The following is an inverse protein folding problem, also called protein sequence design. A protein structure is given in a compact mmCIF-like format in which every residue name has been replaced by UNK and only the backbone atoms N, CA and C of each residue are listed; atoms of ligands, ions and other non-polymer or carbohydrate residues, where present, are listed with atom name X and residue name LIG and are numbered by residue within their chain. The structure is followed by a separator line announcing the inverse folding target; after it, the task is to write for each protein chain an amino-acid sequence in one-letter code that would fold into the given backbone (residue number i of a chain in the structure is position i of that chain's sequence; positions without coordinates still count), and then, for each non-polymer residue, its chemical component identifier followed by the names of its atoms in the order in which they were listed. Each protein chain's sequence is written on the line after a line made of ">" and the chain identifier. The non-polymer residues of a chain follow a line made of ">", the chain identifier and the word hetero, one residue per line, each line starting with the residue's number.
data_IF_091792915487
#
_entry.id   IF_091792915487
#
_cell.length_a   1.000
_cell.length_b   1.000
_cell.length_c   1.000
_cell.angle_alpha   90.00
_cell.angle_beta   90.00
_cell.angle_gamma   90.00
#
_symmetry.space_group_name_H-M   'P 1'
#
loop_
_entity.id
_entity.type
_entity.pdbx_description
1 polymer ?
#
# COMPACT_ATOMS: atom_id res chain seq x y z
N UNK A 1 0.27 -92.16 17.57
CA UNK A 1 1.08 -91.72 18.52
C UNK A 1 0.34 -90.26 17.91
N UNK A 2 -0.13 -89.49 19.18
CA UNK A 2 -0.56 -88.15 18.96
C UNK A 2 0.38 -87.22 19.19
N UNK A 3 1.06 -86.15 18.93
CA UNK A 3 1.86 -85.55 19.52
C UNK A 3 1.01 -83.93 19.87
N UNK A 4 0.95 -84.06 21.28
CA UNK A 4 0.44 -82.91 21.38
C UNK A 4 1.55 -81.68 21.29
N UNK A 5 1.11 -80.79 20.80
CA UNK A 5 1.83 -79.10 20.36
C UNK A 5 1.01 -78.45 21.80
N UNK A 6 2.07 -78.85 22.36
CA UNK A 6 1.46 -77.54 23.64
C UNK A 6 2.02 -76.51 23.22
N UNK A 7 0.95 -75.18 23.54
CA UNK A 7 1.06 -73.81 23.25
C UNK A 7 1.73 -73.18 23.99
N UNK A 8 2.85 -72.86 24.09
CA UNK A 8 3.57 -72.33 25.19
C UNK A 8 2.96 -70.71 25.93
N UNK A 9 1.43 -71.05 26.40
CA UNK A 9 0.78 -69.52 26.60
C UNK A 9 2.20 -68.44 27.82
N UNK A 10 3.15 -68.49 28.35
CA UNK A 10 3.70 -68.39 29.23
C UNK A 10 4.84 -67.37 28.44
N UNK A 11 5.60 -68.19 27.28
CA UNK A 11 6.22 -67.46 26.29
C UNK A 11 5.35 -66.32 25.39
N UNK A 12 4.20 -66.30 25.03
CA UNK A 12 3.33 -65.45 24.28
C UNK A 12 2.91 -64.20 25.45
N UNK A 13 2.61 -64.59 26.18
CA UNK A 13 2.44 -63.44 27.23
C UNK A 13 3.63 -62.52 27.62
N UNK A 14 4.91 -63.24 28.16
CA UNK A 14 5.94 -62.24 28.22
C UNK A 14 6.27 -61.68 26.25
N UNK A 15 5.90 -62.17 25.66
CA UNK A 15 6.42 -61.58 24.20
C UNK A 15 5.33 -59.70 24.14
N UNK A 16 3.84 -60.58 24.45
CA UNK A 16 2.72 -59.37 24.13
C UNK A 16 3.19 -58.56 25.52
N UNK A 17 3.55 -58.22 26.64
CA UNK A 17 4.26 -57.62 27.26
C UNK A 17 5.08 -56.73 27.10
N UNK A 18 6.45 -57.45 26.40
CA UNK A 18 7.79 -56.36 26.19
C UNK A 18 7.05 -55.75 24.40
N UNK A 19 6.42 -55.80 23.90
CA UNK A 19 5.87 -54.94 22.72
C UNK A 19 4.62 -54.01 23.50
N UNK A 20 3.94 -54.47 24.50
CA UNK A 20 3.23 -53.15 25.43
C UNK A 20 3.68 -51.99 25.83
N UNK A 21 4.83 -52.65 26.25
CA UNK A 21 6.03 -51.64 27.78
C UNK A 21 6.58 -50.81 26.15
N UNK A 22 7.26 -51.62 25.12
CA UNK A 22 7.74 -50.56 23.88
C UNK A 22 6.61 -49.39 23.70
N UNK A 23 5.38 -50.05 23.17
CA UNK A 23 4.41 -49.27 22.69
C UNK A 23 4.25 -47.98 23.48
N UNK A 24 4.05 -48.41 25.35
CA UNK A 24 3.82 -47.37 25.99
C UNK A 24 4.74 -46.37 26.45
N UNK A 25 6.13 -46.94 25.89
CA UNK A 25 7.28 -45.64 25.91
C UNK A 25 7.61 -44.92 24.87
N UNK A 26 7.24 -45.29 23.40
CA UNK A 26 7.06 -44.48 22.18
C UNK A 26 5.91 -43.72 21.83
N UNK A 27 4.97 -43.86 22.71
CA UNK A 27 3.76 -43.22 22.79
C UNK A 27 3.96 -41.75 23.75
N UNK A 28 4.71 -41.97 25.00
CA UNK A 28 4.75 -41.06 26.41
C UNK A 28 6.27 -39.95 25.33
N UNK A 29 6.88 -40.49 24.73
CA UNK A 29 8.13 -39.93 24.32
C UNK A 29 7.49 -39.32 23.03
N UNK A 30 6.34 -39.64 22.32
CA UNK A 30 5.97 -38.83 20.84
C UNK A 30 4.80 -38.26 21.44
N UNK A 31 4.10 -38.10 22.82
CA UNK A 31 3.46 -36.98 23.51
C UNK A 31 4.13 -35.89 24.46
N UNK A 32 5.74 -36.52 24.85
CA UNK A 32 6.32 -35.42 25.15
C UNK A 32 7.08 -34.50 23.92
N UNK A 33 7.29 -35.16 22.89
CA UNK A 33 7.48 -33.81 22.02
C UNK A 33 6.86 -33.40 21.41
N UNK A 34 5.62 -33.45 20.81
CA UNK A 34 4.53 -32.71 20.24
C UNK A 34 4.25 -31.61 21.39
N UNK A 35 4.32 -32.18 22.44
CA UNK A 35 4.00 -30.93 23.80
C UNK A 35 5.36 -30.08 23.90
N UNK A 36 6.60 -30.37 23.72
CA UNK A 36 7.53 -29.32 23.81
C UNK A 36 7.89 -28.64 22.44
N UNK A 37 7.79 -29.37 21.27
CA UNK A 37 8.05 -28.16 19.97
C UNK A 37 7.65 -27.35 20.55
N UNK A 38 6.32 -26.56 20.51
CA UNK A 38 5.83 -25.43 20.68
C UNK A 38 6.48 -24.22 21.82
N UNK A 39 7.08 -24.84 22.86
CA UNK A 39 7.83 -24.18 23.85
C UNK A 39 9.42 -24.10 22.95
N UNK A 40 10.18 -24.68 22.38
CA UNK A 40 11.17 -24.71 22.11
C UNK A 40 11.30 -23.51 20.50
N UNK A 41 10.22 -23.42 19.85
CA UNK A 41 9.98 -22.69 19.03
C UNK A 41 9.88 -20.87 19.27
N UNK A 42 8.80 -21.48 20.71
CA UNK A 42 9.04 -20.09 21.70
C UNK A 42 9.76 -19.32 21.90
N UNK A 43 10.69 -20.01 22.97
CA UNK A 43 11.95 -20.31 23.37
C UNK A 43 13.16 -19.47 21.99
N UNK A 44 13.51 -20.20 20.75
CA UNK A 44 14.03 -19.76 20.05
C UNK A 44 14.19 -19.09 19.66
N UNK A 45 12.58 -18.40 19.13
CA UNK A 45 11.82 -16.98 18.34
C UNK A 45 12.22 -16.52 19.40
N UNK A 46 12.47 -16.62 20.85
CA UNK A 46 12.54 -14.82 21.84
C UNK A 46 14.21 -14.68 21.75
N UNK A 47 14.88 -15.62 21.98
CA UNK A 47 16.69 -15.82 21.96
C UNK A 47 16.95 -14.78 20.83
N UNK A 48 16.29 -15.39 19.52
CA UNK A 48 16.49 -15.38 18.76
C UNK A 48 16.47 -13.52 18.37
N UNK A 49 15.39 -12.46 18.89
CA UNK A 49 14.97 -11.37 18.41
C UNK A 49 15.88 -10.63 19.27
N UNK A 50 16.02 -11.11 20.64
CA UNK A 50 17.23 -10.58 21.54
C UNK A 50 18.53 -10.51 21.00
N UNK A 51 19.04 -11.44 20.34
CA UNK A 51 20.24 -11.19 19.80
C UNK A 51 19.82 -10.37 18.64
N UNK A 52 19.11 -10.47 17.90
CA UNK A 52 19.01 -9.02 17.01
C UNK A 52 18.70 -7.95 17.42
N UNK A 53 18.39 -7.61 18.62
CA UNK A 53 18.13 -6.50 19.51
C UNK A 53 19.57 -5.96 19.77
N UNK A 54 20.56 -7.02 20.12
CA UNK A 54 21.75 -6.48 20.69
C UNK A 54 22.47 -6.25 19.52
N UNK A 55 22.33 -6.50 18.68
CA UNK A 55 23.32 -6.36 17.20
C UNK A 55 22.81 -5.06 16.78
N UNK A 56 21.64 -4.36 16.69
CA UNK A 56 21.28 -3.34 16.32
C UNK A 56 21.74 -2.30 17.45
N UNK A 57 21.69 -3.02 19.08
CA UNK A 57 22.77 -1.95 20.05
C UNK A 57 24.40 -1.35 19.63
N UNK A 58 24.90 -2.85 19.45
CA UNK A 58 26.36 -2.34 18.81
C UNK A 58 26.18 -1.88 17.88
N UNK A 59 25.64 -1.99 16.53
CA UNK A 59 25.23 -0.99 15.80
C UNK A 59 25.13 0.56 16.12
N UNK A 60 24.42 0.80 17.55
CA UNK A 60 24.28 2.46 17.56
C UNK A 60 25.64 2.50 18.44
N UNK A 61 25.85 1.86 18.97
CA UNK A 61 26.99 2.05 20.41
C UNK A 61 28.56 2.44 19.17
N UNK A 62 28.47 1.60 17.84
CA UNK A 62 29.48 1.79 17.09
C UNK A 62 29.83 3.31 16.74
N UNK A 63 28.81 3.20 16.30
CA UNK A 63 27.97 4.88 15.69
C UNK A 63 28.69 5.56 16.56
N UNK A 64 27.92 5.83 17.59
CA UNK A 64 28.55 6.77 18.62
C UNK A 64 29.59 6.80 18.86
N UNK A 65 30.45 5.81 19.08
CA UNK A 65 32.01 6.03 19.38
C UNK A 65 32.48 6.60 18.23
N UNK A 66 32.34 6.21 17.14
CA UNK A 66 32.71 6.63 15.74
C UNK A 66 32.64 7.99 15.49
N UNK A 67 31.01 8.52 15.95
CA UNK A 67 30.67 10.38 15.90
C UNK A 67 31.88 10.44 17.03
N UNK A 68 32.45 10.20 18.34
CA UNK A 68 32.96 10.98 19.37
C UNK A 68 34.03 10.76 19.39
N UNK A 69 34.34 9.69 18.52
CA UNK A 69 36.15 9.53 18.62
C UNK A 69 36.72 9.37 16.99
N UNK A 70 35.82 9.00 16.56
CA UNK A 70 36.71 8.70 14.92
C UNK A 70 37.34 10.35 14.20
N UNK A 71 38.16 9.73 13.67
CA UNK A 71 38.88 10.68 12.51
C UNK A 71 38.21 10.27 11.36
N UNK A 72 38.43 11.81 10.47
CA UNK A 72 38.19 11.26 8.75
C UNK A 72 39.01 10.52 7.77
N UNK A 73 38.00 8.92 7.89
CA UNK A 73 38.88 7.96 7.48
C UNK A 73 38.57 6.69 7.98
N UNK A 74 38.08 7.10 9.34
CA UNK A 74 38.09 5.90 10.12
C UNK A 74 36.47 5.44 9.72
N UNK A 75 36.42 3.99 9.88
CA UNK A 75 35.26 3.53 9.57
C UNK A 75 35.16 2.04 10.39
N UNK A 76 34.12 2.00 11.22
CA UNK A 76 33.51 0.84 11.73
C UNK A 76 32.81 -0.07 11.48
N UNK A 77 32.97 -1.52 11.10
CA UNK A 77 32.00 -2.86 10.58
C UNK A 77 31.36 -3.34 11.70
N UNK A 78 30.45 -3.80 11.46
CA UNK A 78 29.13 -4.40 12.45
C UNK A 78 28.65 -5.66 11.60
N UNK A 79 29.27 -6.72 11.79
CA UNK A 79 28.54 -7.98 10.98
C UNK A 79 26.95 -7.95 11.48
N UNK A 80 25.92 -7.98 10.54
CA UNK A 80 25.04 -8.60 10.69
C UNK A 80 24.24 -9.92 10.36
N UNK A 81 23.99 -10.91 11.39
CA UNK A 81 24.15 -12.03 11.05
C UNK A 81 22.30 -12.03 10.96
N UNK A 82 21.63 -12.49 10.10
CA UNK A 82 20.25 -12.92 9.85
C UNK A 82 19.98 -14.12 10.22
N UNK A 83 18.48 -13.98 10.99
CA UNK A 83 18.14 -15.39 11.46
C UNK A 83 17.78 -16.81 10.45
N UNK A 84 17.34 -16.34 9.37
CA UNK A 84 17.61 -17.55 8.67
C UNK A 84 19.16 -17.83 8.07
N UNK A 85 20.23 -17.17 8.57
CA UNK A 85 21.43 -17.64 7.93
C UNK A 85 21.95 -17.44 6.47
N UNK A 86 21.18 -16.30 5.94
CA UNK A 86 21.67 -15.75 4.46
C UNK A 86 20.49 -14.86 4.38
N UNK A 87 21.14 -13.57 3.80
CA UNK A 87 20.81 -12.23 2.87
C UNK A 87 20.93 -12.76 1.38
N UNK A 88 20.12 -12.92 0.36
CA UNK A 88 20.12 -13.42 -0.59
C UNK A 88 19.51 -12.01 -1.41
N UNK A 89 19.61 -11.65 -2.69
CA UNK A 89 19.47 -10.80 -3.73
C UNK A 89 18.70 -11.84 -4.32
N UNK A 90 17.62 -11.61 -4.24
CA UNK A 90 16.25 -12.49 -5.29
C UNK A 90 15.99 -11.07 -6.76
N UNK A 91 17.17 -11.01 -7.51
CA UNK A 91 17.13 -10.84 -9.12
C UNK A 91 15.90 -10.67 -9.77
N UNK A 92 14.92 -11.30 -9.91
CA UNK A 92 13.61 -11.79 -9.88
C UNK A 92 12.87 -10.91 -9.75
N UNK A 93 12.65 -10.73 -8.13
CA UNK A 93 11.60 -10.14 -7.54
C UNK A 93 11.63 -8.47 -6.43
N UNK A 94 12.50 -7.50 -6.88
CA UNK A 94 12.94 -6.44 -6.68
C UNK A 94 13.62 -5.91 -5.76
N UNK A 95 13.96 -4.16 -6.12
CA UNK A 95 14.92 -3.62 -5.25
C UNK A 95 14.92 -3.61 -3.97
N UNK A 96 15.31 -3.05 -3.29
CA UNK A 96 15.29 -2.75 -1.95
C UNK A 96 15.22 -1.12 -1.92
N UNK A 97 13.96 -0.60 -0.98
CA UNK A 97 13.98 1.00 -1.17
C UNK A 97 14.71 0.87 0.50
N UNK A 98 15.70 2.17 0.68
CA UNK A 98 16.02 2.86 1.48
C UNK A 98 15.39 4.03 1.61
N UNK A 99 15.12 4.47 3.14
CA UNK A 99 14.52 5.17 3.28
C UNK A 99 15.28 6.25 4.91
N UNK A 100 16.37 7.28 4.66
CA UNK A 100 16.91 8.29 5.47
C UNK A 100 15.88 9.26 5.79
N UNK A 101 15.93 9.81 6.82
CA UNK A 101 15.58 10.97 7.37
C UNK A 101 16.93 11.49 8.00
N UNK A 102 17.36 12.84 7.29
CA UNK A 102 18.65 13.93 7.57
C UNK A 102 18.39 15.07 7.59
N UNK A 103 19.00 15.99 8.50
CA UNK A 103 18.99 17.31 8.80
C UNK A 103 19.36 18.27 7.32
N UNK A 104 18.74 19.57 7.93
CA UNK A 104 19.03 20.48 6.58
C UNK A 104 20.85 20.55 7.13
N UNK A 105 21.62 21.51 5.70
CA UNK A 105 23.10 20.90 5.26
C UNK A 105 24.04 19.55 5.46
N UNK A 106 23.37 18.42 5.75
CA UNK A 106 23.90 17.16 5.96
C UNK A 106 23.46 16.76 3.92
N UNK A 107 24.85 15.73 4.00
CA UNK A 107 24.90 14.95 2.41
C UNK A 107 24.60 13.39 2.45
N UNK A 108 24.33 13.05 2.23
CA UNK A 108 23.73 11.17 2.44
C UNK A 108 24.15 10.80 0.98
N UNK A 109 24.68 10.37 1.48
CA UNK A 109 25.64 9.04 0.21
C UNK A 109 25.93 7.61 0.37
N UNK A 110 25.16 7.02 0.03
CA UNK A 110 25.36 5.33 0.09
C UNK A 110 26.36 4.74 -1.00
N UNK A 111 27.13 3.98 -0.78
CA UNK A 111 28.35 3.89 -1.72
C UNK A 111 27.83 2.42 -2.36
N UNK A 112 28.06 1.50 -3.04
CA UNK A 112 27.78 -0.08 -3.02
C UNK A 112 26.66 -0.50 -2.91
N UNK A 113 25.51 -0.21 -3.25
CA UNK A 113 24.34 -0.19 -3.48
C UNK A 113 23.97 -0.95 -4.42
N UNK A 114 24.75 -1.37 -5.56
CA UNK A 114 24.40 -2.58 -6.33
C UNK A 114 25.42 -3.08 -7.25
N UNK A 115 26.57 -3.73 -6.12
CA UNK A 115 27.96 -4.55 -6.46
C UNK A 115 27.00 -5.71 -5.80
N UNK A 116 25.88 -6.32 -5.33
CA UNK A 116 25.45 -7.66 -4.95
C UNK A 116 26.27 -8.32 -4.03
N UNK A 117 27.15 -7.47 -3.12
CA UNK A 117 27.93 -7.81 -1.73
C UNK A 117 26.86 -7.80 -1.06
N UNK A 118 27.46 -8.69 0.53
CA UNK A 118 26.55 -8.47 1.84
C UNK A 118 27.58 -7.34 2.31
N UNK A 119 27.50 -6.30 1.77
CA UNK A 119 27.79 -5.06 2.72
C UNK A 119 27.40 -3.94 2.52
N UNK A 120 26.82 -3.02 3.40
CA UNK A 120 26.31 -1.93 3.19
C UNK A 120 27.11 -0.81 3.99
N UNK A 121 27.69 0.25 3.08
CA UNK A 121 28.31 0.91 3.63
C UNK A 121 27.43 2.52 3.96
N UNK A 122 27.21 2.96 5.11
CA UNK A 122 27.06 4.04 5.16
C UNK A 122 27.80 5.37 6.18
N UNK A 123 28.18 6.01 5.10
CA UNK A 123 29.38 6.91 5.48
C UNK A 123 28.35 8.15 6.35
N UNK A 124 28.77 8.34 7.87
CA UNK A 124 28.71 8.82 8.82
C UNK A 124 28.88 10.35 8.72
N UNK A 125 27.50 11.27 8.49
CA UNK A 125 27.67 12.84 7.96
C UNK A 125 28.78 13.56 9.06
N UNK A 126 29.08 14.70 9.31
CA UNK A 126 29.82 15.62 10.18
C UNK A 126 29.00 16.00 11.39
N UNK A 127 27.49 15.27 11.36
CA UNK A 127 26.83 15.83 12.23
C UNK A 127 25.58 14.20 12.39
N UNK A 128 24.92 14.58 13.68
CA UNK A 128 24.54 13.38 14.31
C UNK A 128 23.40 12.82 13.57
N UNK A 129 23.13 11.41 13.11
CA UNK A 129 22.71 10.85 12.72
C UNK A 129 21.62 10.12 13.55
N UNK A 130 20.38 11.35 13.63
CA UNK A 130 19.23 10.35 14.23
C UNK A 130 18.60 9.00 14.77
N UNK A 131 18.70 8.29 13.09
CA UNK A 131 17.76 7.35 12.76
C UNK A 131 18.17 6.70 11.67
N UNK A 132 17.91 6.06 11.33
CA UNK A 132 18.38 4.85 10.02
C UNK A 132 17.20 4.15 9.62
N UNK A 133 16.01 4.40 9.29
CA UNK A 133 15.03 3.49 8.76
C UNK A 133 14.41 2.72 7.65
N UNK A 134 14.61 1.11 8.01
CA UNK A 134 14.64 0.38 6.92
C UNK A 134 12.97 -0.40 6.62
N UNK A 135 12.06 0.23 5.72
CA UNK A 135 11.39 -0.21 4.90
C UNK A 135 10.72 -1.78 4.43
N UNK A 136 10.10 -2.55 5.17
CA UNK A 136 9.63 -3.67 4.72
C UNK A 136 11.05 -4.89 5.25
N UNK A 137 11.36 -4.54 6.29
CA UNK A 137 12.31 -5.70 7.15
C UNK A 137 11.29 -7.01 7.38
N UNK A 138 10.13 -7.55 6.90
CA UNK A 138 9.59 -8.66 7.07
C UNK A 138 10.81 -9.95 7.27
N UNK A 139 10.64 -10.28 8.46
CA UNK A 139 11.42 -11.47 8.98
C UNK A 139 10.45 -12.48 8.19
N UNK A 140 10.42 -12.46 7.08
CA UNK A 140 9.47 -14.22 6.26
C UNK A 140 8.23 -13.41 5.89
N UNK A 141 7.82 -14.94 5.04
CA UNK A 141 6.02 -14.32 4.35
C UNK A 141 5.21 -15.13 5.54
N UNK A 142 5.00 -14.97 6.65
CA UNK A 142 4.37 -15.31 7.73
C UNK A 142 3.92 -14.51 8.61
N UNK A 143 4.42 -13.29 8.20
CA UNK A 143 4.07 -12.11 9.75
C UNK A 143 3.27 -11.19 9.24
N UNK A 144 2.50 -10.75 10.19
CA UNK A 144 1.24 -9.93 10.04
C UNK A 144 1.58 -8.45 9.35
N UNK A 145 0.56 -7.73 8.86
CA UNK A 145 0.04 -6.78 8.12
C UNK A 145 -0.34 -5.91 9.18
N UNK A 146 -0.11 -4.95 9.78
CA UNK A 146 -0.51 -3.73 10.66
C UNK A 146 -1.09 -2.50 10.09
N UNK A 147 -2.82 -2.35 10.30
CA UNK A 147 -3.46 -0.89 9.41
C UNK A 147 -3.89 -0.42 10.44
N UNK A 148 -3.19 1.33 10.74
CA UNK A 148 -3.89 1.88 11.80
C UNK A 148 -5.11 2.99 10.99
N UNK A 149 -6.52 2.65 11.40
CA UNK A 149 -7.44 3.39 10.94
C UNK A 149 -7.78 4.62 11.51
N UNK A 150 -7.64 5.48 10.79
CA UNK A 150 -8.54 7.05 11.58
C UNK A 150 -9.93 7.02 12.04
N UNK A 151 -9.53 7.75 13.47
CA UNK A 151 -10.90 7.51 13.76
C UNK A 151 -12.30 8.45 13.41
N UNK A 152 -11.94 9.46 12.12
CA UNK A 152 -12.83 9.87 11.36
C UNK A 152 -13.79 9.11 10.56
N UNK A 153 -13.12 7.61 10.29
CA UNK A 153 -13.34 6.98 9.23
C UNK A 153 -14.52 6.33 9.91
N UNK A 154 -16.12 6.09 9.29
CA UNK A 154 -16.84 5.86 9.25
C UNK A 154 -17.07 4.05 9.40
N UNK A 155 -16.59 3.93 7.65
CA UNK A 155 -17.17 2.83 7.43
C UNK A 155 -15.91 2.08 6.36
N UNK A 156 -15.21 1.38 6.71
CA UNK A 156 -14.39 0.02 5.53
C UNK A 156 -14.67 -0.68 4.76
N UNK A 157 -14.37 -0.90 3.65
CA UNK A 157 -14.32 -2.14 2.79
C UNK A 157 -12.94 -2.55 2.59
N UNK A 158 -12.65 -3.86 3.07
CA UNK A 158 -11.61 -5.19 3.06
C UNK A 158 -11.81 -5.79 2.13
N UNK A 159 -10.79 -5.92 1.41
CA UNK A 159 -10.42 -7.12 0.65
C UNK A 159 -9.18 -7.68 0.77
N UNK A 160 -8.69 -9.03 0.09
CA UNK A 160 -7.26 -8.99 0.00
C UNK A 160 -6.64 -8.51 -1.05
N UNK A 161 -5.47 -8.19 -0.99
CA UNK A 161 -4.53 -7.70 -2.08
C UNK A 161 -4.39 -8.67 -3.37
N UNK A 162 -4.48 -8.86 -4.38
CA UNK A 162 -4.09 -10.16 -5.40
C UNK A 162 -2.68 -10.14 -5.70
N UNK A 163 -1.96 -10.79 -5.37
CA UNK A 163 -0.56 -10.83 -5.90
C UNK A 163 -0.14 -12.06 -6.20
N UNK A 164 0.91 -12.14 -6.73
CA UNK A 164 1.49 -13.49 -6.93
C UNK A 164 2.05 -14.31 -6.34
N UNK A 165 2.20 -13.96 -5.13
CA UNK A 165 2.65 -14.13 -3.65
C UNK A 165 1.96 -14.36 -2.94
N UNK A 166 0.48 -14.41 -2.77
CA UNK A 166 -1.08 -14.45 -1.75
C UNK A 166 -0.45 -16.27 -1.54
N UNK A 167 -0.50 -15.99 0.41
CA UNK A 167 -0.74 -17.34 0.54
C UNK A 167 -2.20 -17.58 0.20
N UNK A 168 -2.23 -19.25 0.06
CA UNK A 168 -3.55 -19.79 -0.18
C UNK A 168 -4.26 -20.44 1.18
N UNK A 169 -3.80 -19.53 2.35
CA UNK A 169 -4.67 -20.19 3.24
C UNK A 169 -5.64 -19.07 3.89
N UNK A 170 -7.15 -19.11 4.26
CA UNK A 170 -7.74 -17.89 5.05
C UNK A 170 -6.87 -17.00 5.76
N UNK A 171 -7.61 -15.57 4.85
CA UNK A 171 -7.17 -14.53 5.60
C UNK A 171 -8.10 -14.51 7.12
N UNK A 172 -7.27 -14.05 8.12
CA UNK A 172 -7.38 -13.90 9.45
C UNK A 172 -7.04 -12.51 9.39
N UNK A 173 -8.11 -11.50 9.79
CA UNK A 173 -8.26 -10.07 10.04
C UNK A 173 -8.45 -9.98 11.78
N UNK A 174 -7.58 -9.67 12.41
CA UNK A 174 -7.66 -9.36 14.05
C UNK A 174 -8.22 -8.22 14.10
N UNK A 175 -9.38 -7.93 14.73
CA UNK A 175 -9.69 -6.29 14.86
C UNK A 175 -9.24 -6.06 16.37
N UNK A 176 -8.44 -5.20 16.46
CA UNK A 176 -8.14 -4.57 17.79
C UNK A 176 -8.99 -3.33 18.27
N UNK A 177 -8.81 -3.05 19.47
CA UNK A 177 -9.23 -1.22 19.30
C UNK A 177 -8.60 -1.05 21.00
N UNK A 178 -8.18 -0.28 21.30
CA UNK A 178 -8.11 0.31 22.73
C UNK A 178 -6.86 -0.92 22.83
N UNK A 179 -5.92 -1.46 21.71
CA UNK A 179 -4.74 -2.16 22.03
C UNK A 179 -5.30 -3.46 22.96
N UNK A 180 -6.75 -4.00 23.02
CA UNK A 180 -7.07 -5.26 23.53
C UNK A 180 -7.52 -5.89 21.79
N UNK A 181 -7.77 -7.18 21.80
CA UNK A 181 -8.34 -7.86 20.83
C UNK A 181 -10.06 -8.29 21.03
N UNK A 182 -10.54 -7.73 19.84
CA UNK A 182 -12.23 -7.81 19.77
C UNK A 182 -12.86 -8.53 19.16
N UNK A 183 -12.46 -9.21 18.36
CA UNK A 183 -12.76 -9.70 17.09
C UNK A 183 -11.69 -10.82 15.89
N UNK A 184 -12.26 -11.85 15.64
CA UNK A 184 -11.33 -12.42 14.23
C UNK A 184 -12.17 -12.88 13.60
N UNK A 185 -12.04 -11.58 12.08
CA UNK A 185 -12.56 -11.81 11.21
C UNK A 185 -11.77 -13.77 9.75
N UNK A 186 -12.65 -14.34 9.92
CA UNK A 186 -11.64 -15.34 8.74
C UNK A 186 -12.47 -14.89 7.17
N UNK A 187 -11.92 -14.25 6.40
CA UNK A 187 -12.13 -14.31 4.96
C UNK A 187 -11.36 -15.36 3.75
N UNK A 188 -12.44 -15.37 2.76
CA UNK A 188 -11.47 -16.06 1.70
C UNK A 188 -11.21 -14.92 0.72
N UNK A 189 -10.06 -15.50 -0.37
CA UNK A 189 -9.06 -14.38 -1.39
C UNK A 189 -10.54 -13.53 -2.08
N UNK A 190 -11.55 -13.77 -2.84
CA UNK A 190 -12.14 -13.39 -3.33
C UNK A 190 -13.56 -12.80 -2.54
N UNK A 191 -13.55 -12.69 -1.59
CA UNK A 191 -14.43 -12.34 -0.26
C UNK A 191 -14.08 -11.23 0.29
N UNK A 192 -14.87 -9.55 0.46
CA UNK A 192 -15.28 -8.66 0.98
C UNK A 192 -16.03 -8.62 1.75
N UNK A 193 -15.06 -7.56 3.01
CA UNK A 193 -16.19 -7.54 4.13
C UNK A 193 -16.23 -5.84 4.32
N UNK A 194 -17.32 -5.43 4.86
CA UNK A 194 -17.34 -4.35 5.50
C UNK A 194 -17.75 -4.34 6.80
N UNK A 195 -16.72 -3.15 7.37
CA UNK A 195 -16.55 -2.83 8.87
C UNK A 195 -17.42 -1.36 9.51
N UNK A 196 -18.07 -1.45 9.94
CA UNK A 196 -18.44 0.26 11.27
C UNK A 196 -17.29 0.41 11.67
N UNK A 197 -16.63 1.15 11.45
CA UNK A 197 -15.29 1.51 12.27
C UNK A 197 -15.91 2.40 13.69
N UNK A 198 -16.85 3.02 13.59
CA UNK A 198 -17.59 4.02 14.42
C UNK A 198 -17.65 2.96 16.09
N UNK A 199 -17.72 1.72 15.97
CA UNK A 199 -17.76 1.06 16.96
C UNK A 199 -16.47 0.91 17.79
N UNK A 200 -15.45 0.83 16.97
CA UNK A 200 -14.31 1.16 17.94
C UNK A 200 -13.54 2.42 18.21
N UNK A 201 -12.63 2.58 19.16
CA UNK A 201 -11.61 3.01 19.41
C UNK A 201 -10.32 2.92 19.08
N UNK A 202 -9.19 3.44 18.38
CA UNK A 202 -8.35 3.60 17.97
C UNK A 202 -8.33 2.17 17.10
N UNK A 203 -9.16 1.62 16.26
CA UNK A 203 -8.87 0.83 15.37
C UNK A 203 -7.52 0.38 14.70
N UNK A 204 -7.52 -0.97 15.20
CA UNK A 204 -6.02 -1.27 14.58
C UNK A 204 -6.70 -2.50 13.53
N UNK A 205 -6.49 -3.10 12.26
CA UNK A 205 -6.47 -4.56 12.08
C UNK A 205 -5.59 -5.14 11.75
N UNK A 206 -5.11 -6.16 12.07
CA UNK A 206 -3.77 -6.86 12.20
C UNK A 206 -3.99 -8.15 10.85
N UNK A 207 -3.34 -8.77 9.90
CA UNK A 207 -3.77 -9.14 8.67
C UNK A 207 -2.82 -10.19 8.08
N UNK A 208 -3.45 -11.76 8.33
CA UNK A 208 -2.04 -12.35 8.04
C UNK A 208 -1.97 -12.10 6.32
N UNK A 209 -2.56 -11.21 5.37
CA UNK A 209 -2.47 -11.42 4.40
C UNK A 209 -2.61 -9.94 3.72
N UNK A 210 -1.88 -9.40 3.23
CA UNK A 210 -2.06 -7.74 2.51
C UNK A 210 -3.30 -7.81 2.24
N UNK A 211 -3.99 -6.24 2.66
CA UNK A 211 -5.02 -5.48 2.38
C UNK A 211 -5.44 -5.18 1.52
N UNK A 212 -6.55 -4.97 1.24
CA UNK A 212 -6.80 -3.56 0.42
C UNK A 212 -7.51 -3.03 0.99
N UNK A 213 -7.63 -1.44 1.04
CA UNK A 213 -8.66 -1.21 2.61
C UNK A 213 -9.51 0.05 1.64
N UNK A 214 -10.69 0.16 1.36
CA UNK A 214 -11.34 1.26 1.34
C UNK A 214 -12.12 1.88 2.04
N UNK A 215 -11.52 3.05 2.93
CA UNK A 215 -12.20 3.77 3.64
C UNK A 215 -13.10 5.18 3.74
N UNK A 216 -14.07 4.86 4.40
CA UNK A 216 -14.85 6.15 3.98
C UNK A 216 -15.61 6.84 5.17
N UNK A 217 -15.67 7.95 4.69
CA UNK A 217 -16.72 8.68 5.90
C UNK A 217 -17.64 9.29 5.72
N UNK A 218 -18.71 9.44 5.71
CA UNK A 218 -20.48 9.74 5.13
C UNK A 218 -20.72 8.56 3.82
N UNK A 219 -21.52 9.19 3.41
CA UNK A 219 -22.25 7.82 2.24
C UNK A 219 -21.48 8.20 1.05
N UNK A 220 -20.22 8.52 0.75
CA UNK A 220 -20.51 8.52 -0.80
C UNK A 220 -18.62 9.48 -1.08
N UNK A 221 -18.21 9.06 -1.84
CA UNK A 221 -16.55 9.99 -2.47
C UNK A 221 -16.19 9.40 -3.83
N UNK A 222 -15.13 9.97 -3.57
CA UNK A 222 -14.10 9.92 -5.00
C UNK A 222 -12.94 9.48 -4.25
N UNK A 223 -12.23 8.59 -4.84
CA UNK A 223 -11.08 8.41 -4.70
C UNK A 223 -9.98 7.53 -5.74
N UNK A 224 -8.79 8.09 -5.87
CA UNK A 224 -7.74 7.12 -6.98
C UNK A 224 -7.28 6.00 -6.13
N UNK A 225 -7.35 5.06 -7.16
CA UNK A 225 -7.30 3.71 -6.78
C UNK A 225 -6.01 3.35 -7.40
N UNK A 226 -4.96 2.60 -6.17
CA UNK A 226 -3.87 2.22 -6.89
C UNK A 226 -3.99 0.82 -7.49
N UNK A 227 -3.43 0.65 -8.54
CA UNK A 227 -3.46 -0.70 -9.23
C UNK A 227 -2.71 -1.73 -8.46
N UNK A 228 -3.26 -2.54 -8.39
CA UNK A 228 -2.41 -3.83 -7.61
C UNK A 228 -0.56 -4.07 -8.08
N UNK A 229 0.01 -4.23 -9.36
CA UNK A 229 0.75 -3.86 -9.73
C UNK A 229 1.25 -2.53 -10.09
N UNK A 230 1.67 -1.58 -9.63
CA UNK A 230 1.71 0.24 -10.02
C UNK A 230 3.06 -0.23 -10.65
N UNK A 231 3.35 0.24 -11.95
CA UNK A 231 4.76 0.76 -12.45
C UNK A 231 5.72 1.79 -11.14
N UNK A 232 6.84 1.11 -11.40
CA UNK A 232 7.68 1.94 -9.83
C UNK A 232 7.90 3.01 -10.80
N UNK A 233 7.57 3.85 -12.15
CA UNK A 233 8.31 5.53 -12.37
C UNK A 233 7.19 6.26 -12.72
N UNK A 234 5.43 5.39 -12.61
CA UNK A 234 4.54 6.43 -13.58
C UNK A 234 3.30 6.22 -12.22
N UNK A 235 3.59 4.98 -11.62
CA UNK A 235 2.46 4.65 -10.56
C UNK A 235 1.43 4.58 -11.42
N UNK A 236 1.47 4.48 -12.82
CA UNK A 236 -0.03 3.62 -13.76
C UNK A 236 0.20 2.13 -13.73
N UNK A 237 -0.95 1.54 -13.60
CA UNK A 237 -0.91 0.32 -13.37
C UNK A 237 -2.22 -0.58 -14.31
N UNK A 238 -1.77 -2.06 -14.71
CA UNK A 238 -3.20 -2.74 -15.75
C UNK A 238 -4.21 -3.83 -14.99
N UNK A 239 -4.06 -3.33 -13.72
CA UNK A 239 -5.02 -4.53 -12.94
C UNK A 239 -5.54 -4.05 -11.66
N UNK A 240 -6.87 -3.70 -11.37
CA UNK A 240 -7.32 -3.61 -10.05
C UNK A 240 -8.04 -4.26 -9.22
N UNK A 241 -8.12 -4.84 -8.27
CA UNK A 241 -9.03 -5.58 -7.68
C UNK A 241 -9.48 -4.95 -6.50
N UNK A 242 -10.67 -4.36 -6.30
CA UNK A 242 -11.24 -3.42 -5.21
C UNK A 242 -12.27 -4.06 -4.44
N UNK A 243 -12.37 -3.36 -3.40
CA UNK A 243 -13.23 -3.96 -2.87
C UNK A 243 -14.69 -2.77 -2.14
N UNK A 244 -15.92 -3.18 -3.08
CA UNK A 244 -16.93 -2.11 -3.87
C UNK A 244 -17.94 -2.25 -2.58
N UNK A 245 -18.65 -1.52 -1.81
CA UNK A 245 -19.53 -1.39 -1.08
C UNK A 245 -20.56 -1.89 -1.57
N UNK A 246 -22.00 -1.88 -0.95
CA UNK A 246 -22.95 -2.11 -1.60
C UNK A 246 -23.75 -0.67 -2.03
N UNK A 247 -24.35 -0.08 -3.19
CA UNK A 247 -25.04 0.65 -3.67
C UNK A 247 -24.27 1.18 -5.15
N UNK A 248 -24.67 2.71 -5.52
CA UNK A 248 -24.05 3.05 -7.14
C UNK A 248 -22.77 3.70 -6.84
N UNK A 249 -22.03 3.05 -7.85
CA UNK A 249 -20.35 3.86 -8.02
C UNK A 249 -20.23 3.73 -9.43
N UNK A 250 -19.54 4.36 -9.51
CA UNK A 250 -18.99 4.91 -10.77
C UNK A 250 -17.40 4.82 -11.11
N UNK A 251 -16.73 3.51 -11.80
CA UNK A 251 -15.97 3.23 -12.17
C UNK A 251 -15.48 4.23 -13.04
N UNK A 252 -14.20 5.13 -13.68
CA UNK A 252 -13.52 5.79 -14.60
C UNK A 252 -12.04 5.01 -14.63
N UNK A 253 -11.83 4.56 -15.88
CA UNK A 253 -10.26 4.27 -16.17
C UNK A 253 -10.23 5.05 -17.40
N UNK A 254 -8.50 5.67 -17.07
CA UNK A 254 -8.02 6.92 -17.48
C UNK A 254 -6.62 6.24 -18.22
N UNK A 255 -6.48 6.25 -20.11
CA UNK A 255 -5.27 5.81 -20.14
C UNK A 255 -4.91 6.99 -21.25
N UNK A 256 -3.31 7.14 -21.19
CA UNK A 256 -2.92 7.82 -23.06
C UNK A 256 -3.20 7.06 -23.92
N UNK A 257 -3.08 5.65 -24.30
CA UNK A 257 -2.94 4.87 -25.10
C UNK A 257 -4.68 4.34 -25.36
N UNK A 258 -4.61 3.25 -26.20
CA UNK A 258 -6.09 2.44 -26.87
C UNK A 258 -5.70 1.84 -25.63
N UNK A 259 -7.09 1.08 -25.24
CA UNK A 259 -6.87 0.27 -24.29
C UNK A 259 -7.99 -1.47 -24.34
N UNK A 260 -7.59 -2.52 -24.50
CA UNK A 260 -9.16 -2.84 -24.31
C UNK A 260 -9.46 -3.15 -22.38
N UNK A 261 -10.40 -2.93 -21.90
CA UNK A 261 -10.72 -3.20 -20.38
C UNK A 261 -11.55 -4.21 -20.30
N UNK A 262 -11.54 -5.16 -19.42
CA UNK A 262 -11.99 -6.28 -18.96
C UNK A 262 -12.42 -5.80 -17.43
N UNK A 263 -13.75 -6.30 -17.51
CA UNK A 263 -14.28 -6.20 -15.70
C UNK A 263 -14.90 -7.37 -15.34
N UNK A 264 -14.57 -7.43 -14.35
CA UNK A 264 -15.04 -8.86 -13.70
C UNK A 264 -16.12 -8.29 -12.46
N UNK A 265 -17.70 -8.06 -12.70
CA UNK A 265 -18.54 -7.88 -11.30
C UNK A 265 -19.38 -8.60 -11.12
N UNK A 266 -19.15 -9.55 -10.20
CA UNK A 266 -20.56 -10.39 -9.79
C UNK A 266 -20.81 -11.26 -10.74
N UNK A 267 -19.75 -11.84 -10.39
CA UNK A 267 -19.10 -13.29 -11.40
C UNK A 267 -19.54 -12.90 -12.83
N UNK A 268 -19.91 -11.53 -13.62
CA UNK A 268 -20.09 -11.16 -15.00
C UNK A 268 -19.05 -10.63 -15.49
N UNK A 269 -18.39 -11.09 -16.35
CA UNK A 269 -17.01 -10.35 -17.66
C UNK A 269 -17.62 -9.73 -18.65
N UNK A 270 -17.32 -8.57 -18.28
CA UNK A 270 -17.94 -7.62 -19.92
C UNK A 270 -16.54 -7.03 -20.15
N UNK A 271 -16.12 -7.01 -21.43
CA UNK A 271 -15.09 -6.35 -22.40
C UNK A 271 -15.69 -5.47 -23.24
N UNK A 272 -14.84 -4.03 -23.33
CA UNK A 272 -14.55 -2.84 -23.81
C UNK A 272 -13.62 -2.57 -24.58
N UNK A 273 -13.72 -2.01 -26.04
CA UNK A 273 -12.25 -1.98 -26.27
C UNK A 273 -12.35 -0.03 -27.09
N UNK A 274 -11.45 0.56 -26.62
CA UNK A 274 -10.82 2.14 -26.57
C UNK A 274 -10.27 2.34 -27.20
N UNK A 275 -10.73 3.10 -28.36
CA UNK A 275 -9.59 3.89 -29.50
C UNK A 275 -9.20 5.39 -28.73
N UNK A 276 -7.74 5.50 -29.39
CA UNK A 276 -7.34 6.70 -28.45
C UNK A 276 -8.36 7.90 -29.26
N UNK A 277 -8.00 8.97 -29.36
CA UNK A 277 -8.43 10.37 -30.79
C UNK A 277 -7.44 10.16 -31.51
N UNK A 278 -7.62 10.71 -32.62
CA UNK A 278 -6.58 11.26 -33.32
C UNK A 278 -5.59 12.46 -32.71
N UNK A 279 -5.79 13.37 -31.61
CA UNK A 279 -5.01 14.35 -31.26
C UNK A 279 -4.23 13.83 -30.03
N UNK A 280 -3.36 13.91 -30.00
CA UNK A 280 -2.26 13.64 -28.49
C UNK A 280 -2.62 14.03 -27.94
N UNK A 281 -3.25 14.96 -27.43
CA UNK A 281 -4.06 15.59 -26.15
C UNK A 281 -4.85 15.27 -25.60
N UNK A 282 -5.53 14.08 -26.03
CA UNK A 282 -6.56 13.71 -25.70
C UNK A 282 -6.00 12.46 -24.88
N UNK A 283 -6.10 11.82 -24.23
CA UNK A 283 -6.32 10.25 -24.12
C UNK A 283 -7.48 9.65 -23.99
N UNK A 284 -7.37 8.35 -23.51
CA UNK A 284 -8.78 7.19 -24.08
C UNK A 284 -9.21 7.49 -22.48
N UNK A 285 -10.90 7.20 -22.21
CA UNK A 285 -11.22 6.71 -20.68
C UNK A 285 -12.34 6.20 -21.11
N UNK A 286 -12.76 5.17 -20.24
CA UNK A 286 -13.73 4.75 -19.89
C UNK A 286 -14.92 4.62 -19.02
N UNK A 287 -16.24 4.39 -18.57
CA UNK A 287 -16.64 4.64 -17.84
C UNK A 287 -18.45 3.61 -17.33
N UNK A 288 -18.17 2.98 -16.14
CA UNK A 288 -19.19 2.48 -16.02
C UNK A 288 -19.80 2.72 -15.00
N UNK A 289 -20.91 2.84 -14.99
CA UNK A 289 -21.66 2.89 -13.66
C UNK A 289 -22.14 0.87 -13.27
N UNK A 290 -21.84 1.14 -11.63
CA UNK A 290 -22.38 -0.60 -11.26
C UNK A 290 -23.23 -0.04 -9.88
N UNK A 291 -24.23 -0.87 -10.08
CA UNK A 291 -24.78 -0.74 -8.69
C UNK A 291 -25.33 -2.04 -8.47
N UNK A 292 -24.88 -2.20 -7.19
CA UNK A 292 -24.57 -3.54 -6.10
C UNK A 292 -25.72 -3.64 -5.05
N UNK A 293 -26.43 -4.94 -5.00
CA UNK A 293 -27.38 -5.53 -3.51
C UNK A 293 -26.28 -5.16 -2.25
N UNK A 294 -24.95 -6.56 -2.64
CA UNK A 294 -24.05 -6.47 -1.39
C UNK A 294 -22.91 -6.21 -1.92
N UNK A 295 -22.06 -5.64 -0.92
CA UNK A 295 -20.15 -5.80 -0.73
C UNK A 295 -19.79 -6.71 -2.06
N UNK A 296 -19.08 -6.33 -2.48
CA UNK A 296 -18.10 -7.41 -3.79
C UNK A 296 -17.08 -7.04 -3.75
N UNK A 297 -15.53 -7.57 -4.31
CA UNK A 297 -14.56 -7.49 -5.06
C UNK A 297 -14.88 -7.25 -6.42
N UNK A 298 -14.70 -5.60 -7.11
CA UNK A 298 -14.54 -5.98 -8.62
C UNK A 298 -13.19 -5.96 -8.92
N UNK A 299 -12.58 -7.00 -10.41
CA UNK A 299 -12.14 -6.61 -11.14
C UNK A 299 -11.98 -6.01 -11.49
N UNK A 300 -11.13 -5.41 -12.34
CA UNK A 300 -10.72 -4.26 -13.21
C UNK A 300 -9.00 -4.82 -13.99
N UNK A 301 -9.29 -5.05 -15.61
CA UNK A 301 -8.11 -5.61 -16.24
C UNK A 301 -8.04 -4.37 -17.39
N UNK A 302 -6.42 -4.53 -17.58
CA UNK A 302 -6.72 -3.28 -18.46
C UNK A 302 -5.24 -3.94 -19.56
N UNK A 303 -5.40 -3.78 -21.01
CA UNK A 303 -4.03 -3.83 -21.86
C UNK A 303 -2.83 -2.91 -21.83
N UNK A 304 -3.33 -1.09 -21.50
CA UNK A 304 -2.36 -0.32 -21.53
C UNK A 304 -2.36 0.04 -20.06
N UNK A 305 -1.26 0.65 -19.55
CA UNK A 305 -1.32 1.47 -18.57
C UNK A 305 -1.91 2.45 -18.46
N UNK A 306 -2.61 2.44 -17.11
CA UNK A 306 -4.33 2.76 -16.97
C UNK A 306 -3.91 3.65 -15.48
N UNK A 307 -5.02 4.96 -15.13
CA UNK A 307 -5.44 5.04 -14.02
C UNK A 307 -6.68 4.93 -13.67
N UNK A 308 -7.04 3.99 -12.22
CA UNK A 308 -8.59 4.11 -11.86
C UNK A 308 -9.02 5.06 -11.06
N UNK A 309 -9.94 6.17 -11.15
CA UNK A 309 -10.96 6.66 -9.81
C UNK A 309 -12.00 6.10 -9.86
N UNK A 310 -12.52 5.80 -9.05
CA UNK A 310 -13.61 5.63 -8.47
C UNK A 310 -14.29 6.61 -7.54
N UNK A 311 -15.30 6.31 -7.90
CA UNK A 311 -16.63 7.16 -7.60
C UNK A 311 -17.16 6.56 -6.50
N UNK A 312 -17.81 6.59 -5.34
CA UNK A 312 -18.82 6.02 -4.59
C UNK A 312 -20.11 6.85 -4.35
N UNK A 313 -21.26 6.46 -4.47
CA UNK A 313 -22.72 7.04 -4.41
C UNK A 313 -22.41 8.16 -5.31
N UNK A 314 -23.14 7.49 -6.79
CA UNK A 314 -23.14 8.37 -7.79
C UNK A 314 -24.05 9.52 -8.08
N UNK A 315 -24.87 9.45 -7.01
CA UNK A 315 -25.90 10.71 -7.11
C UNK A 315 -25.11 12.13 -5.83
N UNK A 316 -23.73 11.62 -5.54
CA UNK A 316 -22.88 12.42 -4.06
C UNK A 316 -22.53 13.52 -5.42
N UNK A 317 -22.21 14.62 -4.14
CA UNK A 317 -21.31 15.96 -4.78
C UNK A 317 -20.09 16.25 -3.63
N UNK A 318 -19.63 14.76 -3.22
CA UNK A 318 -18.66 14.87 -2.36
C UNK A 318 -17.62 13.65 -3.11
N UNK A 319 -16.41 14.62 -2.68
CA UNK A 319 -15.53 13.49 -3.11
C UNK A 319 -14.30 14.73 -3.41
N UNK A 320 -12.70 14.50 -3.38
CA UNK A 320 -11.45 15.03 -3.61
C UNK A 320 -10.78 13.94 -4.27
N UNK A 321 -10.16 14.03 -5.41
CA UNK A 321 -9.42 13.01 -6.31
C UNK A 321 -8.01 14.05 -6.40
N UNK A 322 -7.12 14.21 -5.79
CA UNK A 322 -5.22 14.55 -6.27
C UNK A 322 -5.30 13.69 -7.59
N UNK A 323 -5.09 14.57 -8.32
CA UNK A 323 -4.60 13.64 -9.45
C UNK A 323 -2.96 13.64 -9.51
N UNK A 324 -2.85 12.76 -9.97
CA UNK A 324 -1.02 12.25 -10.36
C UNK A 324 -0.55 12.79 -11.87
N UNK A 325 0.05 13.41 -11.03
CA UNK A 325 0.83 13.84 -12.99
C UNK A 325 1.59 12.47 -13.91
N UNK A 326 2.29 12.51 -14.91
CA UNK A 326 2.72 11.49 -15.58
C UNK A 326 4.18 10.71 -15.06
N UNK A 327 4.53 11.46 -14.04
CA UNK A 327 5.34 10.86 -13.46
C UNK A 327 5.57 10.14 -11.92
N UNK A 328 4.30 10.43 -11.79
CA UNK A 328 3.57 9.32 -10.63
C UNK A 328 3.07 10.15 -9.54
N UNK A 329 4.31 11.47 -9.67
CA UNK A 329 3.78 12.51 -8.44
C UNK A 329 2.58 13.50 -8.39
N UNK A 330 2.34 13.72 -7.28
CA UNK A 330 1.64 14.82 -7.57
C UNK A 330 1.54 16.26 -7.71
N UNK A 331 3.03 16.30 -8.11
CA UNK A 331 3.41 17.40 -8.53
C UNK A 331 3.97 17.61 -9.34
N UNK A 332 3.80 18.08 -10.55
CA UNK A 332 4.39 17.83 -12.10
C UNK A 332 3.59 18.65 -12.92
N UNK A 333 3.92 19.07 -14.27
CA UNK A 333 4.01 19.56 -15.40
C UNK A 333 2.61 18.98 -16.49
N UNK A 334 2.35 17.45 -16.64
CA UNK A 334 1.61 16.75 -17.13
C UNK A 334 0.70 15.96 -16.63
N UNK A 335 -0.79 16.02 -16.75
CA UNK A 335 -1.68 15.40 -16.12
C UNK A 335 -2.57 14.82 -16.92
N UNK A 336 -3.20 13.54 -16.85
CA UNK A 336 -4.28 12.94 -17.19
C UNK A 336 -5.77 13.25 -16.28
N UNK A 337 -6.62 13.67 -17.20
CA UNK A 337 -7.61 14.66 -16.71
C UNK A 337 -9.04 13.19 -16.91
N UNK A 338 -10.14 13.34 -15.71
CA UNK A 338 -11.27 12.88 -15.80
C UNK A 338 -11.94 13.06 -16.38
N UNK A 339 -12.35 12.37 -17.55
CA UNK A 339 -13.50 13.02 -17.82
C UNK A 339 -14.97 12.67 -17.00
N UNK A 340 -15.54 13.88 -15.79
CA UNK A 340 -16.83 13.45 -15.25
C UNK A 340 -17.19 14.69 -14.94
N UNK A 341 -18.06 15.05 -14.95
CA UNK A 341 -18.25 16.49 -14.35
C UNK A 341 -17.74 16.38 -13.01
N UNK A 342 -17.46 18.38 -12.80
CA UNK A 342 -16.91 18.82 -11.41
C UNK A 342 -16.04 20.32 -11.77
N UNK A 343 -14.99 20.12 -10.50
CA UNK A 343 -14.24 21.67 -10.30
C UNK A 343 -13.30 20.50 -10.90
N UNK A 344 -12.15 21.25 -11.43
CA UNK A 344 -10.42 20.84 -11.47
C UNK A 344 -10.19 22.24 -10.57
N UNK A 345 -9.30 21.89 -9.65
CA UNK A 345 -8.55 23.01 -8.81
C UNK A 345 -6.67 23.01 -8.76
N UNK A 346 -6.80 24.11 -9.48
CA UNK A 346 -5.03 24.11 -9.61
C UNK A 346 -4.35 24.95 -8.89
N UNK A 347 -3.51 24.53 -8.31
CA UNK A 347 -2.47 25.22 -6.92
C UNK A 347 -1.14 25.07 -7.47
N UNK A 348 -0.66 26.99 -7.72
CA UNK A 348 0.57 26.99 -8.22
C UNK A 348 1.58 27.48 -6.91
N UNK A 349 2.52 26.07 -6.50
CA UNK A 349 3.19 26.73 -5.31
C UNK A 349 4.43 27.68 -5.80
N UNK A 350 4.96 27.68 -6.96
CA UNK A 350 5.96 28.31 -7.35
C UNK A 350 5.71 30.06 -7.07
N UNK A 351 6.38 30.64 -7.01
CA UNK A 351 6.81 32.35 -6.87
C UNK A 351 6.66 33.18 -7.93
N UNK A 352 6.64 32.27 -9.25
CA UNK A 352 6.12 32.99 -10.36
C UNK A 352 5.12 32.30 -10.80
N UNK A 353 4.07 33.50 -11.86
CA UNK A 353 2.80 32.29 -12.50
C UNK A 353 2.93 31.26 -13.42
N UNK A 354 2.45 30.67 -13.46
CA UNK A 354 2.38 29.12 -13.92
C UNK A 354 1.16 29.61 -15.04
N UNK A 355 1.19 28.76 -16.25
CA UNK A 355 0.23 28.25 -17.43
C UNK A 355 -0.29 27.26 -17.57
N UNK A 356 -1.51 26.33 -17.50
CA UNK A 356 -1.96 25.34 -17.69
C UNK A 356 -2.49 25.52 -19.05
N UNK A 357 -2.46 24.56 -19.58
CA UNK A 357 -3.37 24.56 -20.91
C UNK A 357 -3.59 22.46 -21.18
N UNK A 358 -4.90 22.66 -21.95
CA UNK A 358 -5.30 22.14 -22.25
C UNK A 358 -5.96 21.72 -23.67
N UNK A 359 -6.78 21.01 -24.33
CA UNK A 359 -7.08 21.35 -25.76
C UNK A 359 -8.32 21.73 -25.71
N UNK A 360 -8.73 23.45 -26.82
CA UNK A 360 -9.46 24.19 -26.03
C UNK A 360 -9.50 25.31 -25.92
N UNK A 361 -8.35 25.21 -24.51
CA UNK A 361 -8.34 26.10 -23.48
C UNK A 361 -7.21 26.03 -22.83
N UNK A 362 -7.00 27.18 -21.84
CA UNK A 362 -6.28 27.40 -20.88
C UNK A 362 -6.48 28.54 -19.81
N UNK A 363 -5.73 27.86 -18.67
CA UNK A 363 -5.82 29.61 -17.55
C UNK A 363 -4.22 29.64 -16.94
N UNK A 364 -4.10 30.69 -16.32
CA UNK A 364 -2.80 31.40 -15.58
C UNK A 364 -3.27 31.35 -14.33
N UNK A 365 -2.45 30.79 -14.05
CA UNK A 365 -2.53 30.40 -12.19
C UNK A 365 -1.34 31.77 -11.47
N UNK A 366 -2.01 32.37 -10.79
CA UNK A 366 -0.37 33.06 -9.82
C UNK A 366 0.23 32.59 -9.03
N UNK A 367 1.21 33.21 -9.00
CA UNK A 367 2.21 32.48 -8.12
C UNK A 367 1.49 32.48 -6.63
N UNK A 368 1.96 31.44 -5.86
CA UNK A 368 0.99 30.96 -4.35
C UNK A 368 -0.10 31.46 -4.27
N UNK A 369 -1.02 30.56 -5.39
CA UNK A 369 -2.44 31.17 -5.52
C UNK A 369 -2.88 29.83 -6.46
N UNK A 370 -4.46 29.48 -6.17
CA UNK A 370 -5.07 28.63 -6.51
C UNK A 370 -6.31 28.72 -7.41
N UNK A 371 -6.44 28.43 -8.98
CA UNK A 371 -7.76 28.46 -9.23
C UNK A 371 -8.44 27.46 -9.71
N UNK A 372 -9.83 27.77 -9.84
CA UNK A 372 -10.71 26.40 -9.68
C UNK A 372 -11.24 26.53 -11.21
N UNK A 373 -12.27 25.92 -12.26
CA UNK A 373 -12.72 25.64 -13.06
C UNK A 373 -13.27 24.73 -13.66
N UNK A 374 -14.72 24.34 -13.75
CA UNK A 374 -15.60 23.73 -14.57
C UNK A 374 -14.84 22.80 -15.22
N UNK A 375 -15.18 21.62 -14.76
CA UNK A 375 -14.56 20.47 -15.79
C UNK A 375 -15.58 19.18 -16.29
N UNK A 376 -15.62 18.83 -17.54
CA UNK A 376 -14.95 18.97 -18.11
C UNK A 376 -14.96 19.74 -19.35
N UNK A 377 -14.14 20.71 -20.20
CA UNK A 377 -14.45 21.84 -21.32
C UNK A 377 -15.34 21.22 -22.13
N UNK A 378 -16.71 21.92 -22.86
CA UNK A 378 -17.36 21.45 -23.40
C UNK A 378 -16.91 20.91 -25.07
N UNK A 379 -17.34 20.04 -25.63
CA UNK A 379 -16.58 19.58 -27.01
C UNK A 379 -15.76 19.37 -26.82
N UNK A 380 -14.87 18.61 -26.08
CA UNK A 380 -14.04 17.59 -25.65
C UNK A 380 -14.58 16.13 -25.45
N UNK A 381 -14.06 14.90 -26.60
CA UNK A 381 -14.52 13.32 -26.21
C UNK A 381 -13.51 13.03 -25.87
N UNK A 382 -13.16 12.62 -24.82
CA UNK A 382 -11.72 11.99 -24.43
C UNK A 382 -11.51 12.32 -23.15
N UNK A 383 -10.42 11.83 -22.46
CA UNK A 383 -9.39 12.07 -21.45
C UNK A 383 -8.89 13.42 -21.09
N UNK A 384 -9.02 14.57 -21.20
CA UNK A 384 -8.08 15.37 -21.70
C UNK A 384 -6.60 15.48 -20.96
N UNK A 385 -5.52 15.75 -21.42
CA UNK A 385 -3.99 16.04 -20.95
C UNK A 385 -4.21 17.46 -20.99
N UNK A 386 -3.79 17.96 -19.57
CA UNK A 386 -3.37 18.95 -19.00
C UNK A 386 -1.64 19.31 -19.00
N UNK A 387 -1.53 20.01 -19.58
CA UNK A 387 0.22 20.61 -19.74
C UNK A 387 0.25 22.12 -19.56
N UNK A 388 0.93 21.90 -18.14
CA UNK A 388 1.39 22.91 -17.85
C UNK A 388 3.01 23.73 -17.83
N UNK A 389 3.23 24.73 -17.47
CA UNK A 389 4.65 25.37 -18.13
C UNK A 389 5.47 24.80 -17.05
N UNK A 390 4.98 24.89 -15.54
CA UNK A 390 5.59 24.71 -14.23
C UNK A 390 5.02 23.83 -13.60
N UNK A 391 5.76 23.16 -12.37
CA UNK A 391 5.12 22.38 -11.41
C UNK A 391 3.80 23.00 -10.30
N UNK A 392 2.27 22.47 -11.21
CA UNK A 392 1.73 22.56 -10.13
C UNK A 392 0.95 21.23 -9.57
N UNK A 393 -0.26 21.80 -8.50
CA UNK A 393 -0.73 20.99 -8.17
C UNK A 393 -1.78 20.00 -8.91
N UNK A 394 -2.95 19.52 -9.02
CA UNK A 394 -4.60 19.48 -9.72
C UNK A 394 -4.79 18.70 -8.88
N UNK A 395 -6.25 19.20 -8.31
CA UNK A 395 -7.18 18.62 -7.54
C UNK A 395 -8.66 18.42 -8.64
N UNK A 396 -9.13 16.85 -8.39
CA UNK A 396 -10.38 16.83 -8.78
C UNK A 396 -11.49 17.13 -7.80
N UNK A 397 -12.07 17.91 -7.99
CA UNK A 397 -14.08 17.84 -7.11
C UNK A 397 -14.53 17.34 -8.02
N UNK A 398 -15.59 16.53 -6.87
CA UNK A 398 -16.68 15.81 -7.90
C UNK A 398 -17.74 16.62 -6.96
N UNK A 399 -18.09 18.10 -7.12
CA UNK A 399 -18.87 19.02 -7.13
C UNK A 399 -19.71 19.77 -8.47
N UNK A 400 -20.84 19.64 -8.05
CA UNK A 400 -21.77 20.32 -9.36
C UNK A 400 -21.97 21.89 -9.39
N UNK A 401 -21.55 22.68 -7.69
CA UNK A 401 -21.37 23.89 -7.58
C UNK A 401 -19.88 24.22 -7.14
N UNK A 402 -19.72 25.93 -7.34
CA UNK A 402 -18.58 26.41 -6.92
C UNK A 402 -18.73 27.12 -5.44
N UNK A 403 -19.70 26.58 -4.63
CA UNK A 403 -19.16 26.36 -3.29
C UNK A 403 -18.04 25.21 -2.61
N UNK A 404 -18.12 25.48 -1.13
CA UNK A 404 -17.26 24.72 -0.84
C UNK A 404 -17.35 22.97 -1.17
N UNK A 405 -16.37 22.53 -1.37
CA UNK A 405 -16.21 20.84 -1.73
C UNK A 405 -15.73 19.92 -0.40
N UNK A 406 -16.60 18.92 -0.31
CA UNK A 406 -15.93 18.17 0.81
C UNK A 406 -15.80 16.83 0.50
N UNK A 407 -14.48 16.43 0.89
CA UNK A 407 -13.99 14.87 0.72
C UNK A 407 -12.88 15.32 1.33
N UNK A 408 -12.19 13.93 1.71
CA UNK A 408 -11.25 13.72 2.39
C UNK A 408 -9.76 13.34 1.06
N UNK A 409 -8.84 14.02 0.86
CA UNK A 409 -7.53 13.79 0.21
C UNK A 409 -6.67 14.18 0.62
N UNK A 410 -5.46 13.62 0.00
CA UNK A 410 -3.88 13.36 0.39
C UNK A 410 -3.46 15.24 0.61
N UNK A 411 -2.52 15.93 1.19
CA UNK A 411 -2.06 16.73 1.14
C UNK A 411 -0.47 16.51 0.62
N UNK A 412 -0.41 16.58 -0.43
CA UNK A 412 1.14 16.18 -1.36
C UNK A 412 2.27 17.35 -0.37
N UNK A 413 3.41 17.07 -0.22
CA UNK A 413 4.43 17.33 -0.14
C UNK A 413 5.06 18.50 -1.28
N UNK A 414 5.10 19.34 -1.33
CA UNK A 414 5.58 20.67 -2.04
C UNK A 414 7.12 20.70 -2.38
N UNK A 415 7.96 19.95 -1.75
CA UNK A 415 9.43 20.12 -1.77
C UNK A 415 9.85 18.62 -2.96
N UNK A 416 9.13 17.44 -1.97
CA UNK A 416 8.99 16.32 -2.80
C UNK A 416 8.36 16.10 -4.01
N UNK A 417 7.37 16.46 -4.45
CA UNK A 417 5.98 16.36 -4.82
C UNK A 417 5.00 15.07 -4.55
N UNK A 418 5.74 14.39 -3.38
CA UNK A 418 4.84 13.09 -3.45
C UNK A 418 4.12 13.19 -1.88
N UNK A 419 3.76 11.79 -1.00
CA UNK A 419 2.92 11.95 0.01
C UNK A 419 3.82 12.57 1.20
N UNK A 420 5.05 12.29 1.17
CA UNK A 420 6.15 12.55 2.34
C UNK A 420 6.99 13.47 1.80
N UNK A 421 7.18 14.89 3.07
CA UNK A 421 8.36 15.84 2.71
C UNK A 421 8.26 17.31 3.52
N UNK A 422 8.64 17.69 3.71
CA UNK A 422 8.78 18.65 4.90
C UNK A 422 8.05 20.11 4.95
N UNK A 423 7.46 19.97 3.64
CA UNK A 423 6.62 21.33 3.42
C UNK A 423 5.46 21.04 2.56
N UNK A 424 4.44 21.39 3.13
CA UNK A 424 2.66 21.33 2.70
C UNK A 424 1.83 22.83 2.45
N UNK A 425 1.63 22.65 1.70
CA UNK A 425 0.80 23.84 0.62
C UNK A 425 -0.62 23.11 0.87
N UNK A 426 -1.47 23.63 1.06
CA UNK A 426 -3.02 23.62 0.61
C UNK A 426 -4.18 24.86 1.26
N UNK A 427 -4.98 24.72 -0.03
CA UNK A 427 -5.79 25.56 -0.29
C UNK A 427 -7.35 24.65 0.44
N UNK A 428 -8.16 25.65 0.77
CA UNK A 428 -9.69 25.07 0.54
C UNK A 428 -10.76 25.22 -0.71
N UNK A 429 -11.38 24.88 -1.28
CA UNK A 429 -11.95 24.73 -2.48
C UNK A 429 -12.92 26.23 -2.38
N UNK A 430 -12.27 27.27 -3.77
CA UNK A 430 -12.40 28.26 -3.34
C UNK A 430 -12.20 29.59 -1.95
N UNK A 431 -11.41 29.03 -1.38
CA UNK A 431 -10.78 30.08 -0.36
C UNK A 431 -9.80 30.92 -1.42
N UNK A 432 -9.78 32.01 -0.86
CA UNK A 432 -8.66 32.88 -1.62
C UNK A 432 -7.43 32.33 -0.83
N UNK A 433 -7.41 32.43 0.32
CA UNK A 433 -6.27 31.78 1.51
C UNK A 433 -5.87 30.52 1.28
N UNK A 434 -4.56 30.47 1.18
CA UNK A 434 -3.43 29.18 0.83
C UNK A 434 -2.75 29.02 2.56
N UNK A 435 -2.99 28.07 3.06
CA UNK A 435 -2.18 27.83 4.44
C UNK A 435 -0.61 26.92 3.98
N UNK A 436 0.09 27.36 4.61
CA UNK A 436 1.36 26.48 5.13
C UNK A 436 1.73 25.61 5.66
N UNK A 437 1.78 24.22 6.02
CA UNK A 437 2.13 23.72 7.08
C UNK A 437 3.62 23.41 7.10
N UNK A 438 4.44 23.50 7.64
CA UNK A 438 5.96 23.33 8.03
C UNK A 438 6.43 22.42 8.61
#
# INVERSE_FOLDING_TARGET
>A
MNYSITRDDEAVSAAVATVLLFGGVVSIIGLMLVSMMPIIEELEGSIERNDMSSQMMILAQQTEVLSEHGMPGDSTEVELIPLDGSLSWDSTRGGMWYSATWQDDSSFRMKSILDFDDQIEVKHPESKTTAICYDDLRLGPTRPFFYSIPNWVESLSVSAHQGLATPLGPINIKIQSENSLVDIIEMNVDESVNLDSTLYIDLRLESSHELVILASSGLGGASFITPDNPSRIDNTGRSWSVPLPSGDSIIQIMSKEANLITTLIDGTETTAVINTDVNSRIGSYWQSSVSLSESTIISVTTSAPSQLILVTEATGNAGIVNLKSTSGAYLGTEFLSPQMPGYLELTNPSSTTATATWQGGGISIPSQATESIAWPPQGISGSPIIDVDKDVLIKWHNNHSSGISIGAGIVPATDTGFSSGMQHLFATHNSDLIDTVI
#
